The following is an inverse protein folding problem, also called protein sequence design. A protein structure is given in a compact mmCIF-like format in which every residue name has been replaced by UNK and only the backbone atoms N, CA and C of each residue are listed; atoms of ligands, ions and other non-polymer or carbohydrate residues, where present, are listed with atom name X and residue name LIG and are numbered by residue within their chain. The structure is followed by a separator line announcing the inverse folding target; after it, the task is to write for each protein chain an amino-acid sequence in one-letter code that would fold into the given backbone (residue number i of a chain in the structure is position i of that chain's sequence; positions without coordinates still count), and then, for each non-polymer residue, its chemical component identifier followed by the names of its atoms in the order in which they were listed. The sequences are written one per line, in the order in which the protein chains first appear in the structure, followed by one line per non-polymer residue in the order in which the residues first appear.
data_IF_994949971555
#
_entry.id   IF_994949971555
#
_cell.length_a   1.000
_cell.length_b   1.000
_cell.length_c   1.000
_cell.angle_alpha   90.00
_cell.angle_beta   90.00
_cell.angle_gamma   90.00
#
_symmetry.space_group_name_H-M   'P 1'
#
loop_
_entity.id
_entity.type
_entity.pdbx_description
1 polymer ?
#
# COMPACT_ATOMS: atom_id res chain seq x y z
N UNK A 1 -4.27 -7.62 -9.61
CA UNK A 1 -4.08 -6.27 -9.49
C UNK A 1 -4.79 -6.20 -7.85
N UNK A 2 -4.89 -7.03 -7.12
CA UNK A 2 -5.71 -7.48 -5.75
C UNK A 2 -6.18 -6.14 -5.11
N UNK A 3 -5.19 -4.82 -4.67
CA UNK A 3 -5.54 -4.28 -4.10
C UNK A 3 -6.36 -2.90 -4.57
N UNK A 4 -5.87 -2.76 -6.14
CA UNK A 4 -6.58 -1.64 -6.85
C UNK A 4 -8.02 -2.43 -6.91
N UNK A 5 -8.67 -3.35 -7.02
CA UNK A 5 -9.62 -4.32 -6.94
C UNK A 5 -10.66 -4.07 -5.77
N UNK A 6 -10.10 -3.70 -4.61
CA UNK A 6 -10.56 -3.60 -3.61
C UNK A 6 -11.06 -2.21 -3.46
N UNK A 7 -10.38 -1.13 -3.72
CA UNK A 7 -9.93 0.35 -3.71
C UNK A 7 -11.31 0.48 -5.03
N UNK A 8 -11.55 0.23 -5.80
CA UNK A 8 -12.75 0.65 -7.21
C UNK A 8 -14.04 -0.40 -6.55
N UNK A 9 -13.73 -1.42 -5.76
CA UNK A 9 -14.76 -2.07 -5.26
C UNK A 9 -15.84 -1.62 -3.97
N UNK A 10 -14.74 -0.46 -3.00
CA UNK A 10 -15.10 0.06 -1.94
C UNK A 10 -14.98 1.24 -1.86
N UNK A 11 -15.00 2.14 -3.29
CA UNK A 11 -14.64 3.22 -3.27
C UNK A 11 -13.50 3.94 -2.71
N UNK A 12 -12.32 3.43 -2.27
CA UNK A 12 -11.67 3.90 -1.79
C UNK A 12 -10.77 4.71 -2.38
N UNK A 13 -10.45 5.84 -2.55
CA UNK A 13 -9.48 6.46 -3.01
C UNK A 13 -7.62 5.99 -3.06
N UNK A 14 -7.67 6.13 -4.51
CA UNK A 14 -6.13 5.26 -4.51
C UNK A 14 -5.57 6.33 -5.54
N UNK A 15 -4.15 6.46 -5.70
CA UNK A 15 -2.78 6.50 -6.41
C UNK A 15 -2.07 5.36 -6.56
N UNK A 16 -1.92 4.92 -7.71
CA UNK A 16 -0.87 4.18 -8.18
C UNK A 16 0.99 5.02 -8.61
N UNK A 17 1.41 5.06 -7.29
CA UNK A 17 2.79 5.38 -7.81
C UNK A 17 3.90 4.87 -8.31
N UNK A 18 4.78 5.48 -9.49
CA UNK A 18 5.58 4.71 -10.13
C UNK A 18 7.07 5.15 -9.52
N UNK A 19 7.89 4.57 -9.06
CA UNK A 19 9.27 5.47 -8.52
C UNK A 19 9.93 4.58 -9.42
N UNK A 20 10.90 4.56 -10.15
CA UNK A 20 12.04 3.79 -11.18
C UNK A 20 12.95 3.15 -10.30
N UNK A 21 13.20 3.46 -9.41
CA UNK A 21 14.36 3.07 -8.22
C UNK A 21 13.84 2.46 -7.30
N UNK A 22 13.01 2.06 -6.90
CA UNK A 22 11.87 1.52 -5.56
C UNK A 22 12.69 0.34 -4.64
N UNK A 23 12.97 0.17 -3.61
CA UNK A 23 13.00 -0.67 -2.89
C UNK A 23 12.28 -1.09 -1.32
N UNK A 24 11.79 -2.04 -0.89
CA UNK A 24 11.33 -2.01 0.12
C UNK A 24 11.49 -3.44 0.90
N UNK A 25 11.07 -3.16 2.35
CA UNK A 25 11.31 -4.48 3.37
C UNK A 25 11.06 -5.44 2.76
N UNK A 26 9.78 -5.91 1.69
CA UNK A 26 9.31 -6.91 1.20
C UNK A 26 10.20 -7.24 0.15
N UNK A 27 10.33 -6.41 -1.03
CA UNK A 27 11.40 -6.97 -1.36
C UNK A 27 12.96 -7.19 -1.22
N UNK A 28 13.12 -6.60 -0.01
CA UNK A 28 14.34 -7.07 0.42
C UNK A 28 14.35 -8.75 1.37
N UNK A 29 13.29 -9.02 1.47
CA UNK A 29 12.62 -9.98 2.50
C UNK A 29 12.20 -11.35 1.42
N UNK A 30 11.95 -10.57 -0.38
CA UNK A 30 12.30 -12.06 -1.24
C UNK A 30 14.03 -12.04 -1.67
N UNK A 31 14.48 -11.13 -1.59
CA UNK A 31 15.82 -11.24 -1.94
C UNK A 31 16.76 -12.87 -0.95
N UNK A 32 15.74 -12.56 0.52
CA UNK A 32 16.93 -13.43 1.49
C UNK A 32 16.13 -14.77 1.10
N UNK A 33 14.88 -15.12 0.28
CA UNK A 33 13.98 -16.14 -0.18
C UNK A 33 12.90 -16.24 0.95
N UNK A 34 12.43 -15.71 1.16
CA UNK A 34 11.03 -15.51 1.62
C UNK A 34 10.24 -16.06 0.68
N UNK A 35 9.57 -17.06 0.67
CA UNK A 35 8.58 -17.50 -0.47
C UNK A 35 7.12 -17.13 0.25
N UNK A 36 6.63 -15.34 -0.52
CA UNK A 36 5.42 -15.03 0.16
C UNK A 36 4.85 -14.53 -0.75
N UNK A 37 3.56 -14.14 -1.41
CA UNK A 37 3.13 -12.59 -1.85
C UNK A 37 2.88 -11.47 -1.64
N UNK A 38 3.30 -10.33 -1.33
CA UNK A 38 3.67 -9.22 -1.33
C UNK A 38 3.00 -8.12 -1.38
N UNK A 39 2.13 -7.35 -1.05
CA UNK A 39 1.66 -6.25 -1.48
C UNK A 39 2.25 -5.03 -0.48
N UNK A 40 2.39 -3.40 -1.59
CA UNK A 40 2.76 -2.50 -0.87
C UNK A 40 1.52 -1.39 -0.85
N UNK A 41 1.59 -0.98 0.29
CA UNK A 41 0.45 0.50 0.40
C UNK A 41 0.71 1.23 1.27
N UNK A 42 0.31 2.41 1.87
CA UNK A 42 0.22 3.11 2.75
C UNK A 42 -0.57 4.44 2.30
N UNK A 43 -0.65 5.34 3.63
CA UNK A 43 -1.23 6.87 3.33
C UNK A 43 0.40 7.81 2.27
N UNK A 44 -0.26 8.68 1.25
CA UNK A 44 0.21 9.21 0.21
C UNK A 44 1.40 10.86 1.32
N UNK A 45 2.77 10.23 1.58
CA UNK A 45 3.17 11.26 2.33
C UNK A 45 4.53 11.93 1.64
N UNK A 46 4.16 13.82 2.45
CA UNK A 46 5.50 14.38 1.71
C UNK A 46 6.26 14.43 2.73
N UNK A 47 7.48 14.27 1.95
CA UNK A 47 8.82 14.56 2.53
C UNK A 47 9.50 13.92 3.86
N UNK A 48 9.00 12.33 3.15
CA UNK A 48 9.66 10.86 4.26
C UNK A 48 11.10 11.31 4.39
N UNK A 49 10.99 10.44 5.67
CA UNK A 49 12.34 10.74 6.76
C UNK A 49 12.93 12.18 7.08
N UNK A 50 12.21 13.34 6.74
CA UNK A 50 12.44 14.07 7.51
C UNK A 50 10.90 14.92 8.19
N UNK A 51 10.81 15.83 8.10
CA UNK A 51 9.27 16.43 8.34
C UNK A 51 7.87 16.15 7.74
N UNK A 52 7.28 14.68 7.99
CA UNK A 52 6.39 14.21 7.61
C UNK A 52 5.28 14.92 7.53
N UNK A 53 4.45 14.98 6.61
CA UNK A 53 3.12 15.59 6.11
C UNK A 53 2.56 14.74 5.12
N UNK A 54 0.79 14.77 5.70
CA UNK A 54 0.21 14.04 4.82
C UNK A 54 -1.00 14.99 5.05
N UNK A 55 -2.40 13.74 4.24
CA UNK A 55 -3.45 14.40 4.54
C UNK A 55 -4.16 13.21 5.45
N UNK A 56 -5.00 13.56 6.52
CA UNK A 56 -6.09 12.94 6.94
C UNK A 56 -6.71 11.70 6.33
N UNK A 57 -7.59 12.35 5.01
CA UNK A 57 -8.15 11.43 4.25
C UNK A 57 -6.88 10.47 3.47
N UNK A 58 -6.05 10.15 3.48
CA UNK A 58 -4.87 9.61 2.74
C UNK A 58 -4.72 8.53 4.13
N UNK A 59 -4.83 8.57 5.40
CA UNK A 59 -5.09 7.79 6.58
C UNK A 59 -6.09 7.01 6.56
N UNK A 60 -6.98 8.16 6.03
CA UNK A 60 -8.52 7.35 6.62
C UNK A 60 -8.29 5.83 5.16
N UNK A 61 -7.95 6.37 3.83
CA UNK A 61 -7.95 5.48 2.49
C UNK A 61 -7.23 4.27 2.90
N UNK A 62 -5.77 4.97 3.72
CA UNK A 62 -4.90 3.62 3.66
C UNK A 62 -5.22 2.63 4.74
N UNK A 63 -6.41 3.20 5.92
CA UNK A 63 -6.94 2.14 6.50
C UNK A 63 -8.24 1.28 6.31
N UNK A 64 -8.97 2.21 5.34
CA UNK A 64 -9.68 1.52 4.66
C UNK A 64 -9.58 0.32 4.18
N UNK A 65 -8.60 0.63 3.00
CA UNK A 65 -7.59 -0.83 1.85
C UNK A 65 -7.39 -1.59 3.19
N UNK A 66 -6.24 -1.90 4.10
CA UNK A 66 -6.11 -2.25 5.21
C UNK A 66 -7.75 -3.23 5.41
N UNK A 67 -8.53 -2.57 6.04
CA UNK A 67 -9.61 -2.97 6.50
C UNK A 67 -10.50 -4.48 5.11
N UNK A 68 -10.35 -3.97 4.17
CA UNK A 68 -11.38 -4.02 3.05
C UNK A 68 -10.12 -5.54 2.54
N UNK A 69 -9.10 -5.34 2.73
CA UNK A 69 -7.80 -6.29 2.35
C UNK A 69 -7.83 -7.67 3.30
N UNK A 70 -8.35 -6.90 4.93
CA UNK A 70 -8.13 -8.43 5.87
C UNK A 70 -10.14 -9.43 5.55
N UNK A 71 -10.62 -8.69 5.09
CA UNK A 71 -11.85 -9.32 4.67
C UNK A 71 -12.15 -9.64 3.32
N UNK A 72 -11.39 -9.55 2.91
CA UNK A 72 -11.10 -10.17 1.39
C UNK A 72 -11.47 -11.57 1.31
N UNK A 73 -11.47 -12.11 0.22
CA UNK A 73 -11.09 -13.54 -0.19
C UNK A 73 -9.48 -13.60 -0.25
N UNK A 74 -8.96 -14.21 0.32
CA UNK A 74 -7.45 -14.81 0.05
C UNK A 74 -7.52 -15.31 -1.40
N UNK A 75 -6.77 -14.89 -2.08
CA UNK A 75 -6.18 -15.83 -3.54
C UNK A 75 -5.70 -17.13 -3.78
#
# INVERSE_FOLDING_TARGET
HHLVSLCQKHNIPYKVDLYPFYASDASAALKAGADVKHGLFGAGIESSHAMERTHLDSIKAAQALLEAYCFSKLL
#
